data_IF_745486707185
#
_entry.id   IF_745486707185
#
_cell.length_a   1.000
_cell.length_b   1.000
_cell.length_c   1.000
_cell.angle_alpha   90.00
_cell.angle_beta   90.00
_cell.angle_gamma   90.00
#
_symmetry.space_group_name_H-M   'P 1'
#
loop_
_entity.id
_entity.type
_entity.pdbx_description
1 polymer ?
#
# COMPACT_ATOMS: atom_id res chain seq x y z
N UNK A 1 -16.50 -4.52 -22.05
CA UNK A 1 -15.80 -4.22 -20.51
C UNK A 1 -15.14 -5.64 -21.34
N UNK A 2 -13.76 -5.33 -21.58
CA UNK A 2 -13.20 -6.77 -21.72
C UNK A 2 -11.87 -6.99 -21.59
N UNK A 3 -11.41 -6.40 -20.72
CA UNK A 3 -9.95 -6.01 -20.03
C UNK A 3 -10.20 -5.51 -18.55
N UNK A 4 -9.74 -6.31 -17.27
CA UNK A 4 -9.54 -5.40 -15.77
C UNK A 4 -8.17 -5.73 -15.55
N UNK A 5 -7.44 -4.88 -15.44
CA UNK A 5 -6.25 -4.29 -14.68
C UNK A 5 -6.17 -4.20 -12.70
N UNK A 6 -5.69 -5.03 -11.89
CA UNK A 6 -6.11 -4.65 -10.73
C UNK A 6 -4.50 -4.41 -9.95
N UNK A 7 -4.45 -3.26 -9.46
CA UNK A 7 -3.35 -2.96 -8.64
C UNK A 7 -3.75 -3.41 -7.36
N UNK A 8 -3.27 -4.23 -6.71
CA UNK A 8 -2.75 -4.82 -5.31
C UNK A 8 -2.42 -4.49 -4.58
N UNK A 9 -2.42 -3.42 -4.09
CA UNK A 9 -1.01 -2.27 -3.37
C UNK A 9 -1.24 -2.80 -1.61
N UNK A 10 0.46 -2.63 -1.25
CA UNK A 10 0.26 -2.66 0.20
C UNK A 10 -0.94 -2.04 1.27
N UNK A 11 -1.07 -0.82 0.65
CA UNK A 11 -2.00 0.01 1.56
C UNK A 11 -3.74 0.41 0.81
N UNK A 12 -3.60 0.40 -0.58
CA UNK A 12 -4.96 0.66 -1.13
C UNK A 12 -5.02 -0.69 -2.78
N UNK A 13 -6.15 -1.21 -2.68
CA UNK A 13 -6.58 -1.73 -4.12
C UNK A 13 -7.15 -0.62 -5.23
N UNK A 14 -6.48 -0.91 -6.29
CA UNK A 14 -7.64 -0.34 -7.53
C UNK A 14 -8.25 -1.57 -8.44
N UNK A 15 -9.13 -1.15 -9.13
CA UNK A 15 -9.38 -1.52 -10.48
C UNK A 15 -9.52 -0.38 -11.89
N UNK A 16 -9.05 -1.15 -12.46
CA UNK A 16 -8.78 -0.68 -13.65
C UNK A 16 -9.77 -1.46 -14.74
N UNK A 17 -10.44 -0.84 -15.91
CA UNK A 17 -10.92 -1.44 -16.64
C UNK A 17 -11.12 -0.91 -18.34
N UNK A 18 -11.26 -1.78 -19.58
CA UNK A 18 -11.69 -0.71 -20.43
C UNK A 18 -12.68 -1.74 -21.36
N UNK A 19 -13.52 -1.04 -22.37
CA UNK A 19 -14.44 -2.18 -23.23
C UNK A 19 -13.95 -2.78 -24.22
N UNK A 20 -12.54 -2.26 -24.76
CA UNK A 20 -12.10 -2.60 -25.80
C UNK A 20 -10.68 -2.45 -25.57
N UNK A 21 -9.77 -2.34 -27.13
CA UNK A 21 -8.11 -1.74 -27.07
C UNK A 21 -8.52 -0.56 -27.19
N UNK A 22 -9.26 -0.03 -28.29
CA UNK A 22 -9.40 1.70 -28.52
C UNK A 22 -10.40 2.61 -27.26
N UNK A 23 -10.81 1.55 -26.20
CA UNK A 23 -11.81 2.25 -25.19
C UNK A 23 -11.10 2.75 -24.41
N UNK A 24 -11.17 3.85 -23.64
CA UNK A 24 -10.82 4.55 -22.51
C UNK A 24 -10.44 3.93 -21.58
N UNK A 25 -9.67 4.34 -20.73
CA UNK A 25 -9.70 3.55 -19.14
C UNK A 25 -10.35 3.53 -17.75
N UNK A 26 -11.09 3.33 -17.45
CA UNK A 26 -12.17 3.73 -16.55
C UNK A 26 -11.91 3.08 -15.13
N UNK A 27 -11.93 4.01 -14.15
CA UNK A 27 -11.34 3.59 -12.81
C UNK A 27 -13.15 2.89 -12.39
N UNK A 28 -12.74 1.57 -11.34
CA UNK A 28 -14.20 0.79 -11.20
C UNK A 28 -14.22 1.27 -9.53
N UNK A 29 -15.50 2.17 -9.28
CA UNK A 29 -15.98 2.27 -8.00
C UNK A 29 -15.76 1.36 -7.17
N UNK A 30 -15.41 0.83 -6.37
CA UNK A 30 -15.58 -0.56 -5.37
C UNK A 30 -16.41 -0.10 -4.27
N UNK A 31 -17.60 -0.70 -4.49
CA UNK A 31 -18.81 -0.64 -3.40
C UNK A 31 -18.19 -1.47 -2.13
N UNK A 32 -18.34 -0.78 -1.20
CA UNK A 32 -17.63 -1.27 0.37
C UNK A 32 -18.42 -0.40 1.54
N UNK A 33 -18.36 -1.21 2.45
CA UNK A 33 -18.79 -0.86 4.01
C UNK A 33 -17.87 0.46 4.52
N UNK A 34 -18.50 1.38 4.44
CA UNK A 34 -17.91 3.25 4.56
C UNK A 34 -18.40 2.80 6.15
N UNK A 35 -19.61 2.92 7.39
CA UNK A 35 -19.58 2.25 7.93
C UNK A 35 -20.37 1.14 8.11
N UNK A 36 -20.67 0.59 10.01
CA UNK A 36 -21.90 -0.59 9.79
C UNK A 36 -23.31 -0.29 9.44
N UNK A 37 -23.82 -1.32 8.51
CA UNK A 37 -25.22 -0.95 7.71
C UNK A 37 -25.37 -0.14 6.51
N UNK A 38 -24.31 0.73 6.25
CA UNK A 38 -23.26 1.51 4.59
C UNK A 38 -22.23 1.64 4.27
N UNK A 39 -22.76 1.29 2.67
CA UNK A 39 -22.02 1.08 1.74
C UNK A 39 -22.20 2.05 0.97
N UNK A 40 -20.68 2.56 0.42
CA UNK A 40 -20.49 3.48 -0.97
C UNK A 40 -19.09 2.79 -1.47
N UNK A 41 -19.69 3.48 -2.79
CA UNK A 41 -18.84 3.21 -3.99
C UNK A 41 -17.30 4.00 -3.81
N UNK A 42 -16.50 3.72 -3.41
CA UNK A 42 -15.04 4.17 -3.73
C UNK A 42 -14.01 3.90 -4.60
N UNK A 43 -13.07 4.76 -5.18
CA UNK A 43 -12.02 4.64 -6.49
C UNK A 43 -11.19 3.53 -5.74
N UNK A 44 -10.61 3.75 -4.95
CA UNK A 44 -9.94 2.74 -3.84
C UNK A 44 -10.65 1.40 -3.34
N UNK A 45 -10.03 0.48 -2.71
CA UNK A 45 -10.26 -0.41 -1.65
C UNK A 45 -9.17 -0.38 -0.90
N UNK A 46 -9.33 -0.27 0.33
CA UNK A 46 -7.92 -0.45 1.27
C UNK A 46 -7.79 -1.71 1.72
N UNK A 47 -6.43 -1.75 1.57
CA UNK A 47 -5.76 -3.04 2.04
C UNK A 47 -5.88 -3.50 3.08
N UNK A 48 -6.98 -3.52 3.86
CA UNK A 48 -7.06 -3.49 5.12
C UNK A 48 -7.69 -4.54 5.37
N UNK A 49 -7.61 -5.79 6.64
CA UNK A 49 -8.70 -7.01 7.14
C UNK A 49 -9.00 -6.61 8.37
N UNK A 50 -10.09 -6.41 9.18
CA UNK A 50 -10.47 -6.07 10.25
C UNK A 50 -10.83 -7.63 10.91
N UNK A 51 -10.83 -7.92 11.62
CA UNK A 51 -11.21 -9.42 12.21
C UNK A 51 -12.37 -8.93 13.15
N UNK A 52 -13.58 -8.99 13.15
CA UNK A 52 -14.45 -8.89 13.96
C UNK A 52 -14.81 -9.87 15.29
N UNK A 53 -14.80 -9.70 16.32
CA UNK A 53 -15.29 -10.27 17.36
C UNK A 53 -17.14 -10.85 17.80
N UNK A 54 -17.47 -12.06 18.20
CA UNK A 54 -19.02 -12.16 18.27
C UNK A 54 -19.55 -11.30 18.94
N UNK A 55 -20.85 -10.58 18.26
CA UNK A 55 -21.64 -9.47 19.19
C UNK A 55 -20.74 -8.14 19.05
N UNK A 56 -19.94 -8.04 18.63
CA UNK A 56 -18.93 -6.22 18.13
C UNK A 56 -20.02 -5.47 17.57
N UNK A 57 -20.76 -6.42 16.42
CA UNK A 57 -21.85 -5.64 15.58
C UNK A 57 -23.13 -6.05 15.51
N UNK A 58 -24.15 -5.19 15.72
CA UNK A 58 -25.56 -5.72 15.37
C UNK A 58 -25.69 -6.83 13.93
N UNK A 59 -26.44 -7.64 14.37
CA UNK A 59 -26.86 -8.50 13.24
C UNK A 59 -27.12 -8.06 12.40
N UNK A 60 -26.23 -8.35 11.05
CA UNK A 60 -26.66 -7.44 9.55
C UNK A 60 -25.90 -6.44 9.35
N UNK A 61 -24.86 -5.89 10.45
CA UNK A 61 -24.38 -4.47 10.15
C UNK A 61 -23.22 -4.54 9.68
N UNK A 62 -22.52 -5.86 9.03
CA UNK A 62 -21.09 -6.34 8.11
C UNK A 62 -21.84 -7.04 6.95
N UNK A 63 -23.16 -7.00 6.50
CA UNK A 63 -23.31 -7.19 5.21
C UNK A 63 -23.19 -6.30 4.06
N UNK A 64 -22.76 -7.19 3.03
CA UNK A 64 -22.80 -6.54 1.69
C UNK A 64 -24.03 -7.17 0.67
N UNK A 65 -23.97 -5.98 -0.23
CA UNK A 65 -24.83 -6.46 -1.41
C UNK A 65 -25.20 -7.64 -2.32
N UNK A 66 -23.83 -8.69 -1.89
CA UNK A 66 -23.43 -9.74 -2.36
C UNK A 66 -23.05 -11.40 -1.06
N UNK A 67 -22.98 -10.65 0.11
CA UNK A 67 -22.30 -11.04 0.96
C UNK A 67 -23.47 -10.88 2.51
N UNK A 68 -23.81 -12.13 3.19
CA UNK A 68 -24.59 -11.59 4.95
C UNK A 68 -23.60 -12.61 5.74
N UNK A 69 -23.67 -11.99 6.97
CA UNK A 69 -23.04 -12.98 7.59
C UNK A 69 -21.48 -12.76 8.05
N UNK A 70 -20.89 -12.38 7.41
CA UNK A 70 -19.34 -12.19 7.36
C UNK A 70 -18.73 -11.72 8.89
N UNK A 71 -17.82 -12.36 9.15
CA UNK A 71 -17.25 -11.97 10.35
C UNK A 71 -15.76 -10.88 10.03
N UNK A 72 -15.66 -10.84 8.80
CA UNK A 72 -14.05 -10.11 8.37
C UNK A 72 -14.61 -9.09 7.59
N UNK A 73 -14.17 -7.88 7.94
CA UNK A 73 -14.30 -6.92 6.72
C UNK A 73 -13.14 -6.59 5.80
N UNK A 74 -13.09 -6.20 4.61
CA UNK A 74 -12.43 -5.30 3.90
C UNK A 74 -12.34 -4.23 3.70
N UNK A 75 -11.47 -3.19 3.75
CA UNK A 75 -11.91 -1.88 2.67
C UNK A 75 -11.73 -0.90 4.07
N UNK A 76 -12.57 0.51 3.87
CA UNK A 76 -12.35 1.64 4.54
C UNK A 76 -13.22 1.04 6.00
N UNK A 77 -14.12 0.28 6.11
CA UNK A 77 -14.59 0.46 7.46
C UNK A 77 -13.51 -0.35 8.34
N UNK A 78 -12.95 -1.70 7.87
CA UNK A 78 -11.88 -2.27 8.19
C UNK A 78 -11.09 -1.67 8.98
N UNK A 79 -10.41 -0.66 8.04
CA UNK A 79 -9.17 0.49 8.11
C UNK A 79 -9.69 1.39 9.36
N UNK A 80 -10.66 1.89 9.59
CA UNK A 80 -11.01 3.06 10.36
C UNK A 80 -11.64 2.25 11.96
N UNK A 81 -12.30 1.02 11.63
CA UNK A 81 -12.40 0.26 13.31
C UNK A 81 -11.34 -0.37 13.52
N UNK A 82 -9.52 -0.76 12.94
CA UNK A 82 -8.82 -0.90 13.26
C UNK A 82 -7.82 -0.17 13.99
N UNK A 83 -7.87 1.13 13.50
CA UNK A 83 -7.54 2.76 14.09
C UNK A 83 -8.06 2.59 15.77
N UNK A 84 -9.17 2.02 15.71
CA UNK A 84 -9.91 2.25 17.48
C UNK A 84 -9.79 1.26 18.26
N UNK A 85 -8.85 -0.20 17.38
CA UNK A 85 -8.85 -1.63 18.41
C UNK A 85 -7.39 -2.14 18.22
N UNK A 86 -6.88 -2.21 19.08
CA UNK A 86 -5.85 -2.95 18.83
C UNK A 86 -5.91 -4.74 18.10
N UNK A 87 -4.92 -4.92 18.58
CA UNK A 87 -4.88 -6.21 17.57
C UNK A 87 -5.77 -7.26 16.45
N UNK A 88 -6.43 -6.51 16.02
CA UNK A 88 -7.89 -6.95 14.63
C UNK A 88 -7.30 -6.33 13.34
N UNK A 89 -6.82 -5.24 13.41
CA UNK A 89 -6.47 -5.19 12.10
C UNK A 89 -5.36 -5.57 11.42
N UNK A 90 -5.50 -6.64 10.51
CA UNK A 90 -4.45 -6.84 9.09
C UNK A 90 -4.22 -5.99 8.50
N UNK A 91 -2.80 -5.19 7.69
CA UNK A 91 -2.55 -4.21 6.88
C UNK A 91 -1.29 -5.15 6.56
N UNK A 92 -0.70 -4.19 5.42
CA UNK A 92 0.42 -4.21 4.48
C UNK A 92 0.72 -5.86 4.39
N UNK A 93 -0.34 -6.81 4.05
CA UNK A 93 -0.02 -8.19 4.23
C UNK A 93 0.85 -8.34 2.79
N UNK A 94 0.89 -7.39 2.01
CA UNK A 94 1.61 -7.53 0.45
C UNK A 94 3.06 -7.85 0.77
N UNK A 95 3.40 -6.89 1.58
CA UNK A 95 5.01 -6.50 1.82
C UNK A 95 5.34 -8.10 3.29
N UNK A 96 4.48 -8.52 4.27
CA UNK A 96 4.39 -10.07 4.50
C UNK A 96 4.59 -10.83 3.53
N UNK A 97 4.01 -10.84 2.30
CA UNK A 97 3.63 -11.71 1.47
C UNK A 97 4.93 -11.47 0.72
N UNK A 98 5.50 -11.06 0.56
CA UNK A 98 6.87 -10.31 -0.07
C UNK A 98 8.03 -11.01 0.72
N UNK A 99 8.21 -10.74 2.00
CA UNK A 99 9.34 -10.62 3.17
C UNK A 99 9.94 -12.38 3.04
N UNK A 100 11.00 -12.32 2.69
CA UNK A 100 12.31 -13.31 2.56
C UNK A 100 11.98 -14.23 3.84
N UNK A 101 11.98 -15.35 4.11
CA UNK A 101 11.92 -16.22 5.82
C UNK A 101 11.05 -15.74 6.89
N UNK A 102 9.75 -14.93 6.34
CA UNK A 102 8.79 -15.09 6.77
C UNK A 102 7.67 -16.22 6.66
N UNK A 103 7.03 -16.51 7.13
CA UNK A 103 5.97 -17.41 7.15
C UNK A 103 4.68 -17.25 6.11
N UNK A 104 4.89 -16.82 5.13
CA UNK A 104 3.76 -16.17 4.13
C UNK A 104 2.27 -17.20 4.39
N UNK A 105 2.39 -18.37 5.04
CA UNK A 105 0.82 -18.94 4.90
C UNK A 105 0.73 -19.27 6.26
N UNK A 106 1.30 -18.93 6.94
CA UNK A 106 0.59 -20.00 8.47
C UNK A 106 -0.11 -18.10 8.75
N UNK A 107 -0.77 -18.27 10.24
CA UNK A 107 -1.94 -17.19 10.76
C UNK A 107 -0.92 -16.50 11.89
N UNK A 108 0.11 -15.32 10.94
CA UNK A 108 0.76 -14.39 11.82
C UNK A 108 0.72 -13.20 12.02
N UNK A 109 -0.80 -12.90 11.08
CA UNK A 109 -1.33 -11.67 10.84
C UNK A 109 -2.52 -11.29 11.80
N UNK A 110 -2.56 -10.15 13.03
CA UNK A 110 -2.03 -8.98 12.83
C UNK A 110 -1.01 -9.60 13.78
N UNK A 111 0.18 -9.12 14.01
CA UNK A 111 1.73 -9.21 14.57
C UNK A 111 1.24 -8.96 16.23
N UNK A 112 0.53 -7.59 16.39
CA UNK A 112 0.03 -7.24 17.63
C UNK A 112 -1.40 -7.84 18.41
N UNK A 113 -1.29 -9.13 17.65
CA UNK A 113 -3.01 -9.96 18.16
C UNK A 113 -2.57 -10.23 19.70
N UNK A 114 -3.50 -10.40 20.98
CA UNK A 114 -3.01 -10.74 21.84
C UNK A 114 -2.97 -12.01 22.28
N UNK A 115 -3.13 -12.99 22.65
CA UNK A 115 -2.74 -14.31 23.06
C UNK A 115 -4.32 -15.04 22.80
N UNK A 116 -4.13 -16.09 21.94
CA UNK A 116 -5.85 -16.26 21.51
C UNK A 116 -6.48 -15.77 20.72
N UNK A 117 -6.04 -14.22 20.47
CA UNK A 117 -6.89 -14.19 19.49
C UNK A 117 -6.80 -14.41 17.94
N UNK A 118 -8.12 -14.37 17.19
CA UNK A 118 -7.62 -14.90 15.55
C UNK A 118 -6.25 -14.19 14.71
N UNK A 119 -5.86 -14.58 14.50
CA UNK A 119 -4.74 -14.56 13.22
C UNK A 119 -5.25 -14.92 11.65
N UNK A 120 -4.38 -14.47 10.72
CA UNK A 120 -4.73 -15.06 9.12
C UNK A 120 -3.29 -15.12 9.30
N UNK A 121 -2.86 -15.10 7.96
CA UNK A 121 -1.94 -15.32 7.10
C UNK A 121 -2.07 -14.20 6.21
N UNK A 122 -0.51 -13.91 5.17
CA UNK A 122 -0.44 -12.97 4.56
C UNK A 122 -1.08 -13.50 3.11
N UNK A 123 -0.77 -14.71 2.67
CA UNK A 123 -1.58 -15.01 1.87
C UNK A 123 -2.98 -15.05 1.62
N UNK A 124 -3.95 -14.89 2.77
CA UNK A 124 -5.40 -15.15 3.39
C UNK A 124 -6.10 -13.58 3.08
N UNK A 125 -5.27 -12.96 3.90
CA UNK A 125 -5.30 -11.43 3.86
C UNK A 125 -5.64 -10.96 2.28
N UNK A 126 -4.71 -11.19 1.51
CA UNK A 126 -4.43 -10.81 -0.24
C UNK A 126 -5.51 -11.79 -0.58
N UNK A 127 -6.19 -12.85 -0.15
CA UNK A 127 -7.22 -13.52 -1.14
C UNK A 127 -8.43 -12.49 -0.67
N UNK A 128 -8.56 -12.21 0.50
CA UNK A 128 -9.89 -11.92 1.32
C UNK A 128 -10.16 -10.46 0.08
N UNK A 129 -9.21 -9.48 0.00
CA UNK A 129 -9.46 -8.18 -0.78
C UNK A 129 -9.56 -8.84 -2.44
N UNK A 130 -8.81 -10.05 -2.76
CA UNK A 130 -8.86 -9.90 -4.30
C UNK A 130 -10.56 -10.66 -3.96
N UNK A 131 -11.30 -11.34 -3.13
CA UNK A 131 -12.03 -11.87 -3.28
C UNK A 131 -13.60 -10.39 -3.16
N UNK A 132 -13.54 -9.90 -2.32
CA UNK A 132 -14.16 -8.30 -2.09
C UNK A 132 -14.00 -7.36 -3.72
N UNK A 133 -12.82 -7.24 -4.39
CA UNK A 133 -12.70 -6.94 -5.66
C UNK A 133 -13.56 -7.96 -6.62
N UNK A 134 -13.62 -8.76 -6.71
CA UNK A 134 -14.44 -9.70 -8.03
C UNK A 134 -15.75 -10.07 -6.87
N UNK A 135 -16.31 -9.82 -6.34
CA UNK A 135 -17.95 -9.91 -5.41
C UNK A 135 -18.32 -8.66 -5.95
N UNK A 136 -17.79 -7.30 -5.48
CA UNK A 136 -17.85 -6.01 -6.48
C UNK A 136 -18.30 -5.98 -7.03
N UNK A 137 -16.88 -6.01 -7.96
CA UNK A 137 -17.20 -6.40 -9.48
C UNK A 137 -18.56 -6.90 -10.24
N UNK A 138 -18.65 -8.41 -9.81
CA UNK A 138 -19.99 -9.25 -9.77
C UNK A 138 -21.64 -8.90 -10.02
N UNK A 139 -21.37 -7.70 -8.44
CA UNK A 139 -22.46 -6.95 -8.55
C UNK A 139 -22.80 -6.08 -8.90
N UNK A 140 -22.08 -4.92 -9.29
CA UNK A 140 -21.73 -3.95 -10.26
C UNK A 140 -22.44 -4.45 -11.52
N UNK A 141 -21.88 -5.60 -12.26
CA UNK A 141 -22.05 -5.64 -13.44
C UNK A 141 -21.91 -7.30 -13.86
N UNK A 142 -23.26 -7.93 -13.38
CA UNK A 142 -24.16 -8.89 -13.60
C UNK A 142 -23.94 -9.70 -14.73
N UNK A 143 -23.86 -8.53 -15.89
CA UNK A 143 -23.92 -9.20 -17.41
C UNK A 143 -22.79 -9.65 -17.62
N UNK A 144 -21.90 -8.90 -16.95
CA UNK A 144 -20.32 -8.73 -17.10
C UNK A 144 -19.60 -9.19 -16.10
N UNK A 145 -19.67 -10.18 -15.94
CA UNK A 145 -19.05 -11.02 -14.41
C UNK A 145 -16.97 -11.13 -14.80
N UNK A 146 -16.62 -10.56 -13.83
CA UNK A 146 -14.67 -10.71 -14.01
C UNK A 146 -14.44 -12.48 -14.82
N UNK A 147 -15.03 -13.28 -14.46
CA UNK A 147 -14.96 -14.50 -14.52
C UNK A 147 -14.72 -14.47 -16.11
N UNK A 148 -15.36 -14.09 -16.68
CA UNK A 148 -15.53 -13.87 -18.70
C UNK A 148 -14.27 -12.71 -19.09
N UNK A 149 -13.63 -12.37 -18.41
CA UNK A 149 -12.20 -10.84 -18.49
C UNK A 149 -10.84 -11.74 -18.99
N UNK A 150 -10.36 -10.52 -19.85
CA UNK A 150 -8.72 -10.96 -19.55
C UNK A 150 -8.53 -9.69 -18.28
N UNK A 151 -7.62 -10.64 -17.40
CA UNK A 151 -6.88 -10.03 -16.56
C UNK A 151 -5.77 -9.91 -16.00
N UNK A 152 -5.16 -8.45 -15.51
CA UNK A 152 -4.01 -8.08 -15.87
C UNK A 152 -3.64 -7.99 -14.09
N UNK A 153 -3.08 -8.63 -13.18
CA UNK A 153 -2.58 -8.49 -11.83
C UNK A 153 -1.30 -7.59 -11.33
N UNK A 154 -1.05 -6.78 -10.74
CA UNK A 154 0.00 -5.79 -10.53
C UNK A 154 0.87 -6.64 -9.74
N UNK A 155 2.21 -6.38 -9.71
CA UNK A 155 3.13 -7.24 -8.81
C UNK A 155 4.50 -6.34 -8.75
N UNK A 156 5.07 -6.11 -7.62
CA UNK A 156 6.42 -5.55 -7.68
C UNK A 156 7.28 -6.50 -8.82
N UNK A 157 8.28 -5.42 -8.94
CA UNK A 157 9.26 -6.29 -10.00
C UNK A 157 10.52 -6.52 -9.15
N UNK A 158 10.39 -6.54 -7.72
CA UNK A 158 10.99 -7.32 -6.74
C UNK A 158 10.46 -8.16 -6.24
N UNK A 159 9.51 -8.99 -6.24
CA UNK A 159 8.96 -9.86 -5.98
C UNK A 159 10.07 -10.94 -6.15
N UNK A 160 10.31 -11.97 -5.32
CA UNK A 160 10.42 -13.53 -5.77
C UNK A 160 9.70 -14.15 -6.48
N UNK A 161 9.76 -15.38 -6.84
CA UNK A 161 9.09 -16.36 -7.66
C UNK A 161 8.12 -16.97 -6.79
N UNK A 162 8.21 -17.06 -5.42
CA UNK A 162 7.20 -17.88 -4.19
C UNK A 162 6.23 -16.32 -4.23
N UNK A 163 6.63 -15.29 -4.07
CA UNK A 163 5.49 -14.28 -3.44
C UNK A 163 5.05 -13.96 -4.86
N UNK A 164 4.85 -14.24 -5.97
CA UNK A 164 4.33 -14.54 -7.22
C UNK A 164 3.45 -15.19 -7.50
N UNK A 165 4.12 -16.94 -6.87
CA UNK A 165 3.08 -17.53 -7.13
C UNK A 165 2.23 -18.14 -6.06
N UNK A 166 2.17 -17.21 -4.64
CA UNK A 166 1.26 -16.57 -3.76
C UNK A 166 0.55 -15.98 -3.75
N UNK A 167 0.57 -14.65 -5.18
CA UNK A 167 0.16 -13.94 -5.27
C UNK A 167 -1.30 -14.56 -5.99
N UNK A 168 -0.71 -15.58 -7.23
CA UNK A 168 -1.32 -16.03 -8.18
C UNK A 168 -2.47 -17.10 -7.40
N UNK A 169 -1.77 -17.81 -6.43
CA UNK A 169 -2.92 -18.81 -5.28
C UNK A 169 -3.83 -17.76 -4.92
N UNK A 170 -3.76 -16.66 -4.49
CA UNK A 170 -3.89 -15.58 -3.30
C UNK A 170 -5.46 -15.81 -4.53
N UNK A 171 -5.37 -15.33 -6.04
CA UNK A 171 -6.77 -14.68 -7.35
C UNK A 171 -7.03 -15.92 -7.82
N UNK A 172 -6.93 -17.14 -7.60
CA UNK A 172 -7.11 -18.57 -7.65
C UNK A 172 -7.95 -19.14 -6.65
N UNK A 173 -7.97 -18.76 -5.42
CA UNK A 173 -8.20 -19.39 -4.44
C UNK A 173 -9.97 -18.32 -3.83
N UNK A 174 -9.26 -16.85 -4.69
CA UNK A 174 -10.52 -15.79 -4.66
C UNK A 174 -11.40 -15.69 -5.74
N UNK A 175 -11.15 -17.31 -6.68
CA UNK A 175 -11.61 -18.01 -7.60
C UNK A 175 -11.62 -16.80 -8.91
N UNK A 176 -10.43 -15.69 -9.24
CA UNK A 176 -10.48 -15.90 -10.48
C UNK A 176 -10.23 -16.76 -11.40
N UNK A 177 -10.03 -16.37 -12.58
CA UNK A 177 -9.66 -17.35 -13.78
C UNK A 177 -8.23 -17.01 -14.21
N UNK A 178 -7.63 -17.60 -14.81
CA UNK A 178 -5.68 -17.49 -15.13
C UNK A 178 -5.96 -16.15 -15.73
N UNK A 179 -4.79 -15.70 -15.01
CA UNK A 179 -4.68 -14.25 -15.06
C UNK A 179 -3.11 -13.79 -15.33
N UNK A 180 -2.86 -12.46 -16.07
CA UNK A 180 -1.36 -12.23 -16.54
C UNK A 180 -0.98 -11.30 -15.30
N UNK A 181 0.19 -11.86 -14.76
CA UNK A 181 0.88 -11.20 -13.68
C UNK A 181 1.89 -9.97 -14.84
N UNK A 182 1.68 -8.69 -13.94
CA UNK A 182 2.49 -7.62 -14.69
C UNK A 182 3.29 -6.89 -13.98
N UNK A 183 4.21 -6.63 -14.01
CA UNK A 183 5.34 -5.44 -12.72
C UNK A 183 4.60 -4.13 -12.94
N UNK A 184 4.67 -3.62 -11.92
CA UNK A 184 4.43 -2.53 -11.18
C UNK A 184 5.16 -1.69 -11.86
N UNK A 185 6.36 -1.69 -12.10
CA UNK A 185 7.01 -0.71 -13.25
C UNK A 185 6.78 -0.34 -14.57
N UNK A 186 6.21 -1.64 -15.22
CA UNK A 186 6.14 -1.66 -16.69
C UNK A 186 4.33 -1.15 -16.61
N UNK A 187 3.55 -1.08 -15.74
CA UNK A 187 2.34 -1.14 -15.62
C UNK A 187 1.93 0.87 -15.66
N UNK A 188 2.97 1.07 -14.44
CA UNK A 188 3.25 2.57 -14.54
C UNK A 188 3.28 3.25 -15.51
N UNK A 189 4.69 2.58 -15.91
CA UNK A 189 4.93 3.01 -17.85
C UNK A 189 4.04 3.08 -18.99
N UNK A 190 3.07 2.26 -19.03
CA UNK A 190 1.75 1.84 -20.01
C UNK A 190 0.99 3.08 -19.66
N UNK A 191 0.47 2.90 -18.17
CA UNK A 191 0.08 4.33 -18.41
C UNK A 191 0.67 5.65 -18.45
N UNK A 192 1.85 5.75 -18.47
CA UNK A 192 2.11 7.41 -18.95
C UNK A 192 2.52 7.15 -20.33
N UNK A 193 2.77 5.92 -21.30
CA UNK A 193 2.16 5.84 -22.64
C UNK A 193 1.12 6.21 -22.63
N UNK A 194 -0.09 5.98 -22.30
CA UNK A 194 -1.52 5.94 -22.82
C UNK A 194 -1.60 7.81 -22.71
N UNK A 195 -1.16 8.20 -21.54
CA UNK A 195 -1.43 9.21 -21.40
C UNK A 195 -0.89 10.62 -22.30
N UNK A 196 0.23 9.93 -22.86
CA UNK A 196 1.21 10.69 -23.98
C UNK A 196 1.33 10.30 -25.52
N UNK A 197 0.42 10.86 -26.30
CA UNK A 197 0.12 10.94 -27.55
C UNK A 197 1.61 10.49 -28.22
N UNK A 198 2.23 12.09 -27.65
CA UNK A 198 3.43 12.56 -28.44
C UNK A 198 5.03 11.33 -27.62
N UNK A 199 4.24 10.33 -27.07
CA UNK A 199 5.35 9.69 -26.52
C UNK A 199 6.45 9.03 -27.20
N UNK A 200 6.19 8.98 -28.48
CA UNK A 200 7.29 8.25 -29.31
C UNK A 200 8.24 9.55 -30.30
N UNK A 201 7.87 10.47 -29.23
CA UNK A 201 8.59 11.60 -30.10
C UNK A 201 9.43 12.13 -28.66
N UNK A 202 9.60 11.57 -27.25
CA UNK A 202 9.79 11.76 -26.43
C UNK A 202 11.18 10.98 -25.85
N UNK A 203 10.88 9.63 -26.39
CA UNK A 203 11.38 8.27 -26.26
C UNK A 203 11.81 7.93 -27.32
N UNK A 204 13.52 6.89 -27.73
CA UNK A 204 13.79 6.23 -28.27
C UNK A 204 14.42 5.00 -27.82
N UNK A 205 15.04 4.47 -28.85
CA UNK A 205 15.86 3.54 -28.53
C UNK A 205 17.29 3.89 -27.80
N UNK A 206 17.49 2.91 -27.21
CA UNK A 206 18.42 3.75 -26.15
C UNK A 206 19.04 4.43 -24.47
N UNK A 207 17.38 5.13 -25.16
CA UNK A 207 16.77 5.61 -23.97
C UNK A 207 16.81 4.92 -22.33
N UNK A 208 16.95 5.23 -21.51
CA UNK A 208 16.67 4.80 -19.89
C UNK A 208 15.57 5.50 -19.13
N UNK A 209 14.74 4.43 -18.31
CA UNK A 209 13.28 4.94 -17.96
C UNK A 209 13.71 4.36 -16.44
N UNK A 210 14.05 5.47 -15.41
CA UNK A 210 13.86 5.35 -14.43
C UNK A 210 12.46 5.23 -13.42
N UNK A 211 12.15 4.25 -13.36
CA UNK A 211 10.55 4.14 -12.45
C UNK A 211 10.95 4.09 -10.58
N UNK A 212 10.38 5.11 -10.27
CA UNK A 212 10.57 5.45 -8.76
C UNK A 212 9.35 4.86 -8.05
N UNK A 213 9.08 4.14 -7.57
CA UNK A 213 8.09 3.47 -6.97
C UNK A 213 7.71 3.76 -5.45
N UNK A 214 7.43 4.86 -4.72
CA UNK A 214 7.11 5.10 -3.37
C UNK A 214 5.70 4.52 -2.82
N UNK A 215 5.37 3.39 -2.30
CA UNK A 215 4.15 3.23 -2.09
C UNK A 215 3.97 3.47 -0.20
N UNK A 216 2.58 2.82 -0.01
CA UNK A 216 2.46 2.64 1.18
C UNK A 216 3.63 2.43 2.39
N UNK A 217 3.71 0.63 1.89
CA UNK A 217 4.72 0.25 2.78
C UNK A 217 6.56 -0.15 2.24
N UNK A 218 6.50 0.28 0.95
CA UNK A 218 7.96 -0.35 0.21
C UNK A 218 7.84 1.32 -0.94
N UNK A 219 9.08 0.99 -0.91
CA UNK A 219 9.65 1.60 -1.97
C UNK A 219 10.88 0.77 -3.05
N UNK A 220 10.52 0.90 -4.40
CA UNK A 220 11.10 0.30 -5.39
C UNK A 220 11.29 1.07 -6.72
N UNK A 221 12.92 0.64 -6.91
CA UNK A 221 13.36 0.93 -8.38
C UNK A 221 13.79 0.36 -9.06
N UNK A 222 13.20 0.89 -10.68
CA UNK A 222 13.41 -0.33 -11.54
C UNK A 222 13.76 0.40 -12.58
N UNK A 223 15.03 -0.03 -13.19
CA UNK A 223 15.47 0.73 -14.79
C UNK A 223 15.19 0.24 -15.67
N UNK A 224 14.52 0.65 -16.70
CA UNK A 224 13.96 0.03 -17.95
C UNK A 224 15.04 0.43 -19.08
N UNK A 225 15.12 -0.28 -19.92
CA UNK A 225 15.95 0.19 -21.49
C UNK A 225 14.67 0.04 -22.36
N UNK A 226 14.94 1.15 -23.62
CA UNK A 226 13.71 1.22 -23.93
C UNK A 226 14.67 0.50 -25.63
N UNK A 227 14.61 -1.03 -25.84
CA UNK A 227 15.38 -0.98 -27.12
C UNK A 227 14.31 -1.50 -28.09
N UNK A 228 14.75 -1.63 -29.50
CA UNK A 228 14.00 -1.92 -30.75
C UNK A 228 13.71 -3.38 -31.31
N UNK A 229 12.61 -4.10 -31.47
CA UNK A 229 12.67 -5.22 -32.35
C UNK A 229 11.44 -4.99 -33.12
N UNK A 230 12.04 -5.84 -34.75
CA UNK A 230 11.56 -5.56 -35.69
C UNK A 230 10.67 -4.23 -36.00
N UNK A 231 11.30 -3.33 -35.90
CA UNK A 231 11.06 -1.76 -36.36
C UNK A 231 9.88 -1.51 -34.93
N UNK A 232 9.43 -2.24 -33.91
CA UNK A 232 8.95 -1.66 -32.67
C UNK A 232 9.83 -1.30 -31.24
N UNK A 233 9.41 -0.76 -30.70
CA UNK A 233 10.02 -0.24 -29.15
C UNK A 233 9.68 -1.14 -28.45
N UNK A 234 10.12 -2.27 -27.50
CA UNK A 234 10.31 -2.49 -26.82
C UNK A 234 11.04 -2.38 -25.44
N UNK A 235 10.41 -2.64 -23.87
CA UNK A 235 10.75 -2.37 -22.65
C UNK A 235 11.52 -3.71 -22.50
N UNK A 236 12.69 -3.45 -22.15
CA UNK A 236 13.89 -4.31 -21.23
C UNK A 236 13.54 -4.03 -19.88
N UNK A 237 13.29 -4.52 -18.90
CA UNK A 237 13.49 -4.04 -17.78
C UNK A 237 15.36 -4.52 -17.70
N UNK A 238 16.02 -3.91 -17.15
CA UNK A 238 17.92 -4.00 -17.09
C UNK A 238 17.93 -4.05 -15.73
N UNK A 239 17.28 -3.51 -14.70
CA UNK A 239 17.75 -3.80 -13.28
C UNK A 239 16.57 -3.44 -12.14
N UNK A 240 16.91 -3.93 -11.19
CA UNK A 240 15.77 -4.15 -9.83
C UNK A 240 16.53 -3.50 -8.64
N UNK A 241 16.11 -2.87 -8.26
CA UNK A 241 16.35 -2.25 -6.84
C UNK A 241 16.25 -3.45 -5.68
N UNK A 242 16.43 -3.54 -4.63
CA UNK A 242 16.38 -4.25 -3.41
C UNK A 242 14.88 -3.62 -2.74
N UNK A 243 14.11 -4.69 -2.32
CA UNK A 243 12.36 -4.63 -2.10
C UNK A 243 12.81 -4.01 -0.33
N UNK A 244 12.73 -2.50 -0.87
CA UNK A 244 13.21 -1.67 0.51
C UNK A 244 11.60 -1.55 1.19
N UNK A 245 11.39 -2.38 2.37
CA UNK A 245 10.55 -1.83 3.52
C UNK A 245 10.48 -0.44 3.92
N UNK A 246 10.50 0.32 3.15
CA UNK A 246 10.19 2.09 3.37
C UNK A 246 9.35 3.01 2.71
N UNK A 247 8.57 3.58 2.94
CA UNK A 247 7.32 3.77 2.62
C UNK A 247 6.40 5.10 3.35
N UNK A 248 4.82 5.41 2.97
CA UNK A 248 4.33 5.80 3.76
C UNK A 248 4.11 5.75 5.15
N UNK A 249 4.06 4.37 5.23
CA UNK A 249 3.66 4.09 6.57
C UNK A 249 4.80 4.17 7.44
N UNK A 250 6.12 4.93 7.28
CA UNK A 250 7.20 4.80 8.18
C UNK A 250 7.17 6.72 8.26
N UNK A 251 6.86 7.27 7.48
CA UNK A 251 6.60 8.63 7.00
C UNK A 251 5.67 9.05 8.17
N UNK A 252 4.20 7.96 8.29
CA UNK A 252 3.33 8.06 8.74
C UNK A 252 3.63 8.47 10.49
N UNK A 253 4.39 6.80 10.93
CA UNK A 253 5.15 7.12 12.23
C UNK A 253 5.50 8.07 12.64
N UNK A 254 6.66 8.72 11.46
CA UNK A 254 7.45 9.62 11.91
C UNK A 254 6.69 11.01 12.34
N UNK A 255 5.75 11.28 11.78
CA UNK A 255 5.04 11.93 12.17
C UNK A 255 3.85 11.81 12.74
N UNK A 256 3.82 10.50 13.74
CA UNK A 256 3.15 10.31 15.01
C UNK A 256 4.02 10.47 16.04
N UNK A 257 4.94 10.14 15.64
CA UNK A 257 6.04 10.82 16.93
C UNK A 257 6.72 11.81 17.17
N UNK A 258 6.86 12.89 16.04
CA UNK A 258 6.69 13.89 16.63
C UNK A 258 5.30 14.84 17.02
N UNK A 259 4.15 14.25 16.57
CA UNK A 259 2.84 14.73 17.35
C UNK A 259 2.92 14.17 18.86
N UNK A 260 3.51 12.59 19.26
CA UNK A 260 3.46 12.51 20.60
C UNK A 260 4.56 13.40 21.29
N UNK A 261 5.59 13.63 20.53
CA UNK A 261 6.55 14.49 21.66
C UNK A 261 5.91 15.63 21.91
N UNK A 262 5.20 16.91 20.89
CA UNK A 262 4.19 17.42 21.64
C UNK A 262 3.55 17.48 22.69
N UNK A 263 2.60 16.33 22.38
CA UNK A 263 1.88 15.51 23.59
C UNK A 263 2.80 15.75 25.08
N UNK A 264 3.71 14.77 25.10
CA UNK A 264 4.71 14.80 26.09
C UNK A 264 4.99 15.69 26.83
N UNK A 265 5.65 17.15 25.66
CA UNK A 265 5.53 18.44 26.45
C UNK A 265 4.71 18.81 27.08
N UNK A 266 3.39 18.64 27.22
CA UNK A 266 2.41 18.92 27.62
C UNK A 266 2.37 17.75 29.23
N UNK A 267 3.28 17.07 29.22
CA UNK A 267 2.44 16.06 30.48
C UNK A 267 1.70 14.63 30.30
N UNK A 268 1.09 14.55 28.61
CA UNK A 268 0.52 13.40 28.15
C UNK A 268 0.97 12.83 27.16
N UNK A 269 1.58 11.90 28.08
CA UNK A 269 2.38 10.71 27.67
C UNK A 269 1.08 9.58 26.88
N UNK A 270 1.17 8.82 25.72
CA UNK A 270 0.69 7.98 25.04
C UNK A 270 1.22 6.31 25.64
N UNK A 271 -0.05 5.71 25.63
CA UNK A 271 0.30 4.03 25.64
C UNK A 271 0.03 3.32 24.21
N UNK A 272 0.46 2.48 23.72
CA UNK A 272 0.36 1.72 22.34
C UNK A 272 -0.65 1.86 21.77
N UNK A 273 -2.05 1.66 22.27
CA UNK A 273 -3.10 1.88 21.34
C UNK A 273 -3.05 3.03 21.09
N UNK A 274 -2.77 4.45 21.97
CA UNK A 274 -3.01 5.94 21.92
C UNK A 274 -2.11 6.06 20.60
N UNK A 275 -0.63 5.44 20.15
CA UNK A 275 -0.04 6.14 19.43
C UNK A 275 0.08 4.75 18.29
N UNK A 276 -1.08 3.60 18.29
CA UNK A 276 -1.58 3.19 17.21
C UNK A 276 -2.67 4.38 16.66
N UNK A 277 -3.15 4.56 17.17
CA UNK A 277 -4.36 5.91 16.46
C UNK A 277 -3.90 6.86 16.19
N UNK A 278 -3.02 7.39 16.97
CA UNK A 278 -2.18 8.40 16.43
C UNK A 278 -1.37 8.71 14.78
N UNK A 279 -0.93 7.50 15.10
CA UNK A 279 -0.43 7.22 14.14
C UNK A 279 -1.32 7.30 12.39
N UNK A 280 -2.59 6.56 12.59
CA UNK A 280 -3.57 6.39 11.62
C UNK A 280 -4.21 8.03 11.80
N UNK A 281 -4.07 9.07 12.80
CA UNK A 281 -4.78 10.06 12.54
C UNK A 281 -3.90 10.97 11.71
N UNK A 282 -2.80 10.32 12.01
CA UNK A 282 -1.34 11.28 11.32
C UNK A 282 -1.56 10.88 9.76
N UNK A 283 -1.55 9.65 8.84
CA UNK A 283 -2.07 9.54 7.89
C UNK A 283 -2.84 10.46 7.05
N UNK A 284 -4.35 10.21 8.23
CA UNK A 284 -5.46 11.21 7.34
C UNK A 284 -4.88 12.04 7.33
N UNK A 285 -4.33 12.97 8.39
CA UNK A 285 -3.83 14.26 8.01
C UNK A 285 -2.90 14.78 7.09
N UNK A 286 -1.64 13.77 7.35
CA UNK A 286 -0.81 14.08 6.01
C UNK A 286 -1.59 13.73 4.80
N UNK A 287 -2.47 12.71 3.99
CA UNK A 287 -3.01 12.74 3.02
C UNK A 287 -3.95 14.05 2.56
N UNK A 288 -4.68 14.41 3.56
CA UNK A 288 -5.59 15.55 3.43
C UNK A 288 -4.58 16.81 3.22
N UNK A 289 -3.46 16.72 3.57
CA UNK A 289 -2.56 18.07 4.03
C UNK A 289 -1.97 17.86 1.91
N UNK A 290 -1.60 16.85 1.83
CA UNK A 290 -0.17 16.75 0.65
C UNK A 290 -1.32 16.79 -0.53
N UNK A 291 -2.70 15.88 -0.61
CA UNK A 291 -3.61 16.29 -1.62
C UNK A 291 -3.90 17.48 -1.87
N UNK A 292 -5.67 17.56 -2.39
CA UNK A 292 -5.65 19.33 -2.99
C UNK A 292 -5.99 19.54 -1.71
N UNK A 293 -5.60 19.38 -0.43
CA UNK A 293 -5.75 20.31 0.55
C UNK A 293 -4.81 21.69 0.47
N UNK A 294 -5.20 23.04 1.04
CA UNK A 294 -4.33 23.94 1.21
C UNK A 294 -3.98 24.48 2.60
N UNK A 295 -4.44 23.54 3.67
CA UNK A 295 -4.50 23.73 4.99
C UNK A 295 -2.66 23.57 5.89
N UNK A 296 -2.70 24.50 5.88
CA UNK A 296 -1.48 25.11 6.77
C UNK A 296 -1.04 24.35 8.18
N UNK A 297 -1.93 23.53 8.60
CA UNK A 297 -2.12 22.85 10.07
C UNK A 297 -3.51 22.11 9.76
N UNK A 298 -3.08 20.65 10.38
CA UNK A 298 -4.32 20.14 11.09
C UNK A 298 -4.32 19.23 12.11
N UNK A 299 -5.70 19.52 13.06
CA UNK A 299 -5.51 18.78 14.41
C UNK A 299 -5.54 17.70 14.23
N UNK A 300 -4.84 16.91 14.81
CA UNK A 300 -4.56 15.34 15.17
C UNK A 300 -5.25 15.42 16.21
N UNK A 301 -6.86 14.64 16.31
CA UNK A 301 -7.31 13.50 17.47
C UNK A 301 -7.36 12.24 18.01
N UNK A 302 -6.97 11.95 19.11
CA UNK A 302 -7.28 10.65 19.51
C UNK A 302 -7.83 10.63 20.99
N UNK A 303 -8.57 9.63 21.27
CA UNK A 303 -9.60 9.18 22.54
C UNK A 303 -8.21 9.39 23.95
N UNK A 304 -8.89 9.88 24.69
CA UNK A 304 -8.02 9.51 25.92
C UNK A 304 -8.21 8.81 27.11
N UNK A 305 -7.35 8.82 28.01
CA UNK A 305 -7.58 7.74 28.79
C UNK A 305 -7.59 8.02 30.06
N UNK A 306 -8.96 7.31 30.63
CA UNK A 306 -9.26 8.34 32.08
C UNK A 306 -9.97 7.58 33.29
N UNK A 307 -10.09 7.75 34.49
CA UNK A 307 -11.18 6.61 35.25
C UNK A 307 -12.35 7.47 35.11
N UNK A 308 -12.77 8.75 34.51
CA UNK A 308 -13.98 9.48 34.29
C UNK A 308 -14.46 8.63 33.18
N UNK A 309 -15.52 8.29 33.36
CA UNK A 309 -17.00 8.17 32.42
C UNK A 309 -16.52 8.52 30.88
N UNK A 310 -16.25 10.26 31.00
CA UNK A 310 -16.05 10.69 29.59
C UNK A 310 -14.31 10.80 29.66
N UNK A 311 -13.62 9.71 28.75
CA UNK A 311 -12.20 9.89 28.31
C UNK A 311 -12.06 11.11 27.45
N UNK A 312 -11.18 12.48 28.55
CA UNK A 312 -11.48 13.47 27.26
C UNK A 312 -10.47 13.25 26.15
N UNK A 313 -11.20 14.14 25.02
CA UNK A 313 -9.73 13.52 23.66
C UNK A 313 -8.42 14.45 24.00
N UNK A 314 -7.22 13.69 23.46
CA UNK A 314 -6.12 14.25 23.46
C UNK A 314 -5.89 15.03 22.03
N UNK A 315 -5.52 16.13 21.59
CA UNK A 315 -5.31 16.39 20.50
C UNK A 315 -3.79 17.06 19.73
N UNK A 316 -3.14 16.45 19.13
CA UNK A 316 -2.02 17.26 19.37
C UNK A 316 -2.57 17.98 17.54
N UNK A 317 -1.31 19.08 16.82
CA UNK A 317 -1.09 19.74 15.41
C UNK A 317 -0.08 19.43 14.89
N UNK A 318 -0.71 18.98 13.42
CA UNK A 318 0.87 19.16 12.25
C UNK A 318 0.43 19.98 11.54
N UNK A 319 1.80 20.82 11.29
CA UNK A 319 1.84 21.86 10.49
C UNK A 319 2.28 21.67 9.48
N UNK A 320 1.89 22.13 7.63
CA UNK A 320 2.54 21.78 6.70
C UNK A 320 4.15 21.40 6.37
N UNK A 321 4.73 22.39 7.12
CA UNK A 321 6.11 22.78 7.40
C UNK A 321 6.79 21.98 7.96
N UNK A 322 6.00 21.55 8.80
CA UNK A 322 6.46 19.96 9.90
C UNK A 322 6.56 18.90 8.89
N UNK A 323 5.14 19.04 7.86
CA UNK A 323 5.55 17.65 7.46
C UNK A 323 6.67 17.52 6.19
N UNK A 324 6.45 19.20 5.42
CA UNK A 324 7.79 18.97 4.54
C UNK A 324 8.64 18.53 4.78
N UNK A 325 9.38 19.40 6.31
CA UNK A 325 10.82 19.05 6.71
C UNK A 325 10.92 17.77 6.56
N UNK A 326 9.78 16.92 7.56
CA UNK A 326 9.69 15.65 7.66
C UNK A 326 10.00 14.69 7.11
N UNK A 327 9.20 14.69 5.86
CA UNK A 327 8.67 13.74 4.81
C UNK A 327 10.05 14.02 3.72
N UNK A 328 10.16 15.34 2.97
CA UNK A 328 10.45 15.91 2.46
C UNK A 328 12.12 15.62 2.63
N UNK A 329 12.59 16.70 3.59
CA UNK A 329 14.30 16.33 3.90
C UNK A 329 14.44 15.31 4.74
N UNK A 330 13.29 14.57 5.37
CA UNK A 330 14.10 13.08 6.31
C UNK A 330 13.87 12.25 4.88
N UNK A 331 13.08 11.92 4.47
CA UNK A 331 12.98 10.75 3.51
C UNK A 331 13.50 11.01 1.81
N UNK A 332 14.06 11.95 1.91
CA UNK A 332 14.30 12.61 0.42
C UNK A 332 15.81 13.50 0.85
N UNK A 333 16.54 13.24 1.27
CA UNK A 333 17.43 14.31 1.77
C UNK A 333 18.02 14.52 0.03
N UNK A 334 18.36 15.62 0.02
CA UNK A 334 19.89 15.76 -0.88
C UNK A 334 20.79 15.38 -0.97
N UNK A 335 21.38 14.23 -2.27
CA UNK A 335 22.47 13.60 -1.36
C UNK A 335 23.15 13.40 -2.77
N UNK A 336 24.23 13.01 -2.73
CA UNK A 336 25.38 12.95 -3.82
C UNK A 336 25.08 11.65 -5.14
N UNK A 337 25.35 11.67 -5.91
CA UNK A 337 25.40 10.59 -6.60
C UNK A 337 26.75 8.67 -6.16
N UNK A 338 27.48 9.49 -5.32
CA UNK A 338 28.03 8.97 -4.23
C UNK A 338 27.90 8.33 -3.17
N UNK A 339 26.78 9.11 -2.55
CA UNK A 339 26.24 8.76 -1.10
C UNK A 339 25.56 7.34 -0.74
N UNK A 340 25.93 6.77 0.00
CA UNK A 340 25.36 5.63 0.51
C UNK A 340 24.67 5.45 1.79
N UNK A 341 23.50 4.39 1.74
CA UNK A 341 22.84 4.36 2.97
C UNK A 341 23.40 4.39 4.20
N UNK A 342 22.94 4.88 5.28
CA UNK A 342 23.89 5.40 6.93
C UNK A 342 23.39 4.36 7.45
N UNK A 343 24.49 3.43 7.52
CA UNK A 343 24.16 2.61 8.92
C UNK A 343 23.23 3.46 10.45
N UNK A 344 22.74 3.72 10.61
CA UNK A 344 22.00 4.15 11.84
C UNK A 344 21.82 3.17 13.05
N UNK A 345 22.22 2.97 14.22
CA UNK A 345 21.67 1.90 15.21
C UNK A 345 20.31 2.04 14.98
N UNK A 346 19.28 0.99 14.95
CA UNK A 346 17.83 0.76 14.70
C UNK A 346 17.02 1.55 15.63
N UNK A 347 16.79 2.57 15.55
CA UNK A 347 15.66 3.52 16.01
C UNK A 347 14.37 3.01 15.85
N UNK A 348 13.58 2.42 16.21
CA UNK A 348 12.43 2.28 16.60
C UNK A 348 11.58 2.00 15.45
N UNK A 349 11.10 0.98 14.87
CA UNK A 349 10.22 0.29 14.05
C UNK A 349 10.66 -1.08 14.03
N UNK A 350 10.00 -1.98 15.14
CA UNK A 350 9.64 -3.13 14.89
C UNK A 350 8.13 -3.59 15.04
N UNK A 351 7.53 -3.43 14.10
CA UNK A 351 6.56 -4.17 13.40
C UNK A 351 7.02 -5.76 13.66
N UNK A 352 6.47 -6.36 14.86
CA UNK A 352 7.10 -7.85 15.54
C UNK A 352 7.48 -8.76 13.93
N UNK A 353 8.92 -8.67 13.45
CA UNK A 353 9.29 -9.68 12.47
C UNK A 353 9.58 -9.15 11.24
N UNK A 354 9.20 -7.79 11.14
CA UNK A 354 9.60 -7.41 9.14
C UNK A 354 11.07 -6.56 9.18
N UNK A 355 12.28 -6.52 8.26
CA UNK A 355 13.11 -6.48 8.44
C UNK A 355 13.21 -4.76 7.99
N UNK A 356 12.60 -3.89 8.26
CA UNK A 356 12.55 -2.81 8.01
C UNK A 356 14.06 -1.79 7.27
N UNK A 357 14.09 -0.96 6.51
CA UNK A 357 15.68 -0.25 6.12
C UNK A 357 16.03 0.55 7.35
N UNK A 358 17.24 0.52 7.69
CA UNK A 358 17.63 1.77 8.89
C UNK A 358 17.93 2.80 8.50
N UNK A 359 17.83 3.50 7.01
CA UNK A 359 17.94 4.86 6.71
C UNK A 359 17.07 5.00 6.18
N UNK A 360 15.87 5.59 6.30
CA UNK A 360 14.94 6.67 6.02
C UNK A 360 15.14 7.16 4.29
N UNK A 361 16.72 7.66 4.48
CA UNK A 361 16.86 8.40 3.19
C UNK A 361 16.59 7.67 1.85
N UNK A 362 15.56 7.93 1.30
CA UNK A 362 15.46 6.94 0.07
C UNK A 362 16.03 7.09 -1.58
N UNK A 363 16.09 8.48 -0.83
CA UNK A 363 17.44 9.08 -2.15
C UNK A 363 18.71 8.97 -2.22
N UNK A 364 19.09 8.12 -0.97
CA UNK A 364 20.85 7.54 -0.50
C UNK A 364 20.53 6.21 -1.45
N UNK A 365 19.63 5.03 -0.98
CA UNK A 365 19.03 4.50 -1.65
C UNK A 365 18.96 4.23 -3.39
N UNK A 366 18.19 5.33 -3.75
CA UNK A 366 18.37 5.66 -4.87
C UNK A 366 19.92 5.25 -5.68
N UNK A 367 20.46 6.43 -4.77
CA UNK A 367 21.97 6.85 -5.43
C UNK A 367 22.74 5.11 -5.24
N UNK A 368 22.54 4.40 -4.74
CA UNK A 368 23.20 3.31 -4.52
C UNK A 368 22.73 2.31 -5.30
N UNK A 369 21.41 2.36 -5.73
CA UNK A 369 21.10 1.99 -7.21
C UNK A 369 22.02 1.89 -8.29
N UNK A 370 21.38 3.34 -8.75
CA UNK A 370 22.09 3.81 -10.33
C UNK A 370 23.88 3.39 -10.32
N UNK A 371 24.31 3.60 -8.80
CA UNK A 371 25.88 3.38 -8.35
C UNK A 371 26.31 2.23 -8.89
N UNK A 372 25.47 1.46 -8.50
CA UNK A 372 25.49 -0.58 -8.58
C UNK A 372 25.64 -0.84 -10.03
N UNK A 373 24.38 -0.34 -10.98
CA UNK A 373 24.27 -0.41 -12.31
C UNK A 373 25.49 -0.24 -13.04
N UNK A 374 25.87 1.53 -13.30
CA UNK A 374 26.53 2.11 -13.23
C UNK A 374 28.12 1.58 -13.65
N UNK A 375 28.18 0.48 -12.49
CA UNK A 375 29.75 0.08 -12.22
C UNK A 375 29.52 -1.17 -13.10
N UNK A 376 28.68 -2.27 -13.06
CA UNK A 376 28.37 -3.56 -13.74
C UNK A 376 28.44 -3.37 -15.27
N UNK A 377 28.18 -2.08 -15.78
CA UNK A 377 28.00 -2.07 -17.03
C UNK A 377 29.46 -1.57 -17.61
N UNK A 378 30.27 -1.11 -17.03
CA UNK A 378 32.06 -0.75 -17.16
C UNK A 378 32.54 -2.00 -17.25
N UNK A 379 32.13 -3.31 -16.39
CA UNK A 379 33.08 -3.85 -16.27
C UNK A 379 32.14 -5.74 -17.24
N UNK A 380 31.26 -4.96 -17.71
CA UNK A 380 30.90 -6.03 -18.76
C UNK A 380 30.91 -5.68 -20.26
N UNK A 381 31.95 -4.82 -20.75
CA UNK A 381 32.29 -4.47 -22.00
C UNK A 381 33.64 -5.13 -22.41
#
# INVERSE_FOLDING_TARGET
>A
MRFLGIDLGTTNCSVAYAADDDSPVNIFAVPQLIHPGETAAEPLLESALYLAQDGEFADGALDLPWAAGRKEIAGRLAARRGAETSGRLVTSAKSWLSATGMDRTGAILPPNAPEGAPRVSPLYASRRYLEHLREAWNHVHPEHPLEGRGIVLTVPASFDAVARELTEQAAREAGYPPLVLLEEPQAAFYAWIERHDDWRARIGKGDLILVVDVGGGTTDFTLIAVTERDGALELERIAVGEHLLLGGDNMDLALAHSVAAQLAAQNKKLDAMQMNALWQQCRLAKEKMLGDGDSKEEKVTILGRGSSLIGGSLSGKLKRAEVETLLVDGFFPRCSSKDMPERRRRMGLIEAGLPYEPDAGITRHLARFLRQQASSTEHGA
#
